data_IF_285280874724
#
_entry.id   IF_285280874724
#
_cell.length_a   1.000
_cell.length_b   1.000
_cell.length_c   1.000
_cell.angle_alpha   90.00
_cell.angle_beta   90.00
_cell.angle_gamma   90.00
#
_symmetry.space_group_name_H-M   'P 1'
#
loop_
_entity.id
_entity.type
_entity.pdbx_description
1 polymer ?
#
# COMPACT_ATOMS: atom_id res chain seq x y z
N UNK A 1 5.40 -5.51 -10.95
CA UNK A 1 6.45 -4.79 -9.70
C UNK A 1 6.05 -2.91 -9.55
N UNK A 2 5.85 -2.47 -8.70
CA UNK A 2 5.51 -1.06 -8.44
C UNK A 2 6.09 -0.32 -7.41
N UNK A 3 7.03 0.52 -8.49
CA UNK A 3 8.07 1.23 -7.30
C UNK A 3 7.30 2.59 -7.05
N UNK A 4 7.05 2.65 -5.51
CA UNK A 4 5.98 3.97 -4.79
C UNK A 4 6.82 4.55 -4.71
N UNK A 5 8.30 4.33 -4.51
CA UNK A 5 9.14 5.86 -4.68
C UNK A 5 8.98 6.43 -6.09
N UNK A 6 9.27 5.98 -6.86
CA UNK A 6 9.21 6.32 -8.53
C UNK A 6 7.70 7.00 -8.98
N UNK A 7 6.65 6.48 -8.04
CA UNK A 7 5.26 6.69 -8.55
C UNK A 7 4.68 8.07 -7.99
N UNK A 8 5.15 8.10 -6.02
CA UNK A 8 4.05 8.51 -5.77
C UNK A 8 4.75 9.29 -4.32
N UNK A 9 6.36 9.72 -4.77
CA UNK A 9 7.31 10.39 -3.97
C UNK A 9 7.56 9.63 -2.71
N UNK A 10 8.35 10.55 -2.19
CA UNK A 10 8.93 10.38 -0.49
C UNK A 10 7.91 9.50 0.50
N UNK A 11 6.69 9.98 0.18
CA UNK A 11 5.49 10.40 1.52
C UNK A 11 4.37 9.76 0.70
N UNK A 12 3.79 8.94 1.54
CA UNK A 12 2.73 8.45 1.08
C UNK A 12 1.44 9.07 2.12
N UNK A 13 1.19 10.39 2.28
CA UNK A 13 0.08 10.95 3.20
C UNK A 13 -1.57 11.11 3.44
N UNK A 14 -1.62 10.81 1.78
CA UNK A 14 -3.49 11.18 1.67
C UNK A 14 -4.38 9.96 0.78
N UNK A 15 -5.24 10.12 1.10
CA UNK A 15 -6.29 9.18 0.51
C UNK A 15 -6.19 9.39 -1.10
N UNK A 16 -6.23 10.42 -1.10
CA UNK A 16 -6.08 10.25 -2.67
C UNK A 16 -4.89 9.74 -3.61
N UNK A 17 -3.78 9.74 -2.73
CA UNK A 17 -2.43 8.63 -3.25
C UNK A 17 -2.77 7.30 -2.90
N UNK A 18 -3.55 6.71 -2.27
CA UNK A 18 -4.02 5.28 -2.20
C UNK A 18 -5.28 5.11 -3.11
N UNK A 19 -6.17 6.19 -3.67
CA UNK A 19 -6.76 5.22 -4.54
C UNK A 19 -6.15 5.77 -6.10
N UNK A 20 -4.92 6.40 -6.30
CA UNK A 20 -4.27 6.60 -7.44
C UNK A 20 -3.15 5.08 -7.83
N UNK A 21 -2.76 4.89 -6.37
CA UNK A 21 -2.04 3.50 -6.55
C UNK A 21 -2.97 2.25 -6.83
N UNK A 22 -4.37 2.11 -6.25
CA UNK A 22 -5.27 1.16 -6.56
C UNK A 22 -5.50 1.07 -8.23
N UNK A 23 -5.99 2.30 -8.36
CA UNK A 23 -6.33 2.39 -10.06
C UNK A 23 -5.05 2.23 -11.09
N UNK A 24 -4.00 2.20 -10.38
CA UNK A 24 -2.39 1.42 -11.19
C UNK A 24 -2.75 -0.09 -10.82
N UNK A 25 -2.82 -0.23 -9.67
CA UNK A 25 -3.19 -2.01 -9.23
C UNK A 25 -3.77 -2.48 -10.16
N UNK A 26 -5.38 -2.00 -10.60
CA UNK A 26 -6.38 -2.37 -11.04
C UNK A 26 -5.93 -2.81 -12.63
N UNK A 27 -5.76 -1.91 -12.96
CA UNK A 27 -5.02 -1.62 -14.44
C UNK A 27 -3.79 -2.26 -14.66
N UNK A 28 -3.31 -3.00 -14.45
CA UNK A 28 -2.42 -4.58 -14.43
C UNK A 28 -3.29 -5.72 -14.56
N UNK A 29 -2.89 -6.43 -16.31
CA UNK A 29 -3.26 -7.40 -16.08
C UNK A 29 -3.06 -8.80 -15.28
N UNK A 30 -1.62 -8.70 -14.34
CA UNK A 30 -1.24 -9.99 -13.48
C UNK A 30 -2.09 -9.69 -12.09
N UNK A 31 -2.37 -10.91 -11.72
CA UNK A 31 -3.20 -11.04 -10.90
C UNK A 31 -2.21 -10.73 -9.72
N UNK A 32 -1.34 -11.00 -9.39
CA UNK A 32 -0.56 -10.58 -8.73
C UNK A 32 0.36 -9.10 -8.55
N UNK A 33 0.32 -8.50 -7.40
CA UNK A 33 0.92 -7.08 -7.71
C UNK A 33 1.92 -7.14 -6.56
N UNK A 34 3.06 -6.98 -6.68
CA UNK A 34 4.20 -6.83 -5.74
C UNK A 34 4.41 -5.26 -5.73
N UNK A 35 4.52 -4.43 -4.09
CA UNK A 35 4.67 -2.88 -4.49
C UNK A 35 5.95 -2.98 -4.06
N UNK A 36 6.93 -2.05 -4.44
CA UNK A 36 7.63 -1.90 -3.28
C UNK A 36 8.05 -0.41 -2.23
N UNK A 37 8.25 -0.81 -1.21
CA UNK A 37 8.20 0.58 -0.49
C UNK A 37 9.99 0.97 -0.03
N UNK A 38 10.39 0.43 -0.74
CA UNK A 38 11.67 1.17 -0.62
C UNK A 38 11.62 2.56 -0.89
N UNK A 39 12.92 3.01 -0.14
CA UNK A 39 12.60 4.30 0.77
C UNK A 39 11.44 5.65 0.89
N UNK A 40 10.83 4.33 0.88
CA UNK A 40 8.67 5.66 1.69
C UNK A 40 9.55 5.94 2.90
N UNK A 41 9.62 6.76 3.40
CA UNK A 41 9.94 7.91 4.35
C UNK A 41 8.68 7.41 5.67
N UNK A 42 7.74 7.56 5.05
CA UNK A 42 6.69 8.12 6.03
C UNK A 42 5.60 7.59 5.15
N UNK A 43 4.56 6.94 5.75
CA UNK A 43 3.07 6.59 5.68
C UNK A 43 2.03 7.27 7.08
N UNK A 44 0.98 8.01 6.35
CA UNK A 44 -0.15 8.44 7.03
C UNK A 44 -1.03 7.46 7.35
N UNK A 45 -1.47 7.90 8.61
CA UNK A 45 -2.77 7.15 9.25
C UNK A 45 -3.62 7.58 8.31
N UNK A 46 -3.92 8.03 7.34
CA UNK A 46 -5.10 8.35 6.39
C UNK A 46 -5.13 7.39 5.05
N UNK A 47 -3.85 7.58 4.52
CA UNK A 47 -3.57 6.92 3.36
C UNK A 47 -3.81 5.18 3.83
N UNK A 48 -2.89 4.62 5.32
CA UNK A 48 -3.32 2.98 5.67
C UNK A 48 -3.98 2.88 5.59
N UNK A 49 -4.94 4.01 6.12
CA UNK A 49 -6.30 3.62 6.37
C UNK A 49 -7.25 3.26 4.74
N UNK A 50 -7.14 3.75 3.55
CA UNK A 50 -7.67 3.49 2.39
C UNK A 50 -7.09 2.43 1.92
N UNK A 51 -5.41 2.73 1.58
CA UNK A 51 -4.88 1.29 1.62
C UNK A 51 -5.55 0.45 1.80
N UNK A 52 -5.26 -0.19 3.20
CA UNK A 52 -5.66 -1.00 3.87
C UNK A 52 -7.41 -1.42 3.38
N UNK A 53 -8.34 -0.65 3.41
CA UNK A 53 -9.54 -0.80 2.77
C UNK A 53 -9.48 -1.22 1.20
N UNK A 54 -9.09 -0.42 0.60
CA UNK A 54 -8.93 -0.85 -1.30
C UNK A 54 -7.79 -2.61 -0.87
N UNK A 55 -7.36 -2.34 -0.20
CA UNK A 55 -6.31 -4.08 -0.52
C UNK A 55 -7.48 -5.16 -0.54
N UNK A 56 -8.21 -5.04 0.80
CA UNK A 56 -9.43 -5.74 1.61
C UNK A 56 -10.55 -6.34 0.26
N UNK A 57 -10.69 -4.98 -1.07
CA UNK A 57 -12.11 -5.14 -1.79
C UNK A 57 -11.43 -4.93 -3.16
N UNK A 58 -9.59 -5.48 -3.12
CA UNK A 58 -9.50 -5.37 -4.82
C UNK A 58 -9.36 -6.79 -4.62
N UNK A 59 -9.49 -7.33 -6.26
CA UNK A 59 -9.34 -8.29 -6.54
C UNK A 59 -8.12 -9.45 -6.88
N UNK A 60 -6.80 -8.18 -6.34
CA UNK A 60 -5.75 -8.71 -6.53
C UNK A 60 -4.77 -8.96 -5.44
N UNK A 61 -3.76 -9.92 -5.93
CA UNK A 61 -2.89 -10.34 -4.64
C UNK A 61 -1.79 -9.42 -4.63
N UNK A 62 -2.05 -8.78 -3.48
CA UNK A 62 -0.92 -7.29 -3.23
C UNK A 62 -0.02 -8.12 -2.14
N UNK A 63 1.41 -8.24 -2.35
CA UNK A 63 2.61 -8.24 -1.68
C UNK A 63 3.67 -7.42 -1.31
N UNK A 64 3.82 -6.92 -0.56
CA UNK A 64 4.83 -5.79 0.24
C UNK A 64 5.98 -5.62 0.43
N UNK A 65 6.76 -5.50 -0.44
CA UNK A 65 8.54 -5.58 0.28
C UNK A 65 8.88 -4.60 0.36
N UNK A 66 9.82 -4.34 1.18
CA UNK A 66 10.95 -3.44 1.53
C UNK A 66 10.19 -2.06 2.26
N UNK A 67 9.06 -2.73 2.78
CA UNK A 67 8.81 -1.82 3.83
C UNK A 67 9.60 -1.51 5.57
N UNK A 68 10.06 -0.19 5.16
CA UNK A 68 10.60 0.13 6.93
C UNK A 68 9.52 -0.31 7.72
N UNK A 69 9.73 -0.46 8.80
CA UNK A 69 9.43 -0.96 10.36
C UNK A 69 8.63 -0.24 10.83
N UNK A 70 8.39 1.21 10.75
CA UNK A 70 7.50 2.39 11.21
C UNK A 70 6.48 1.80 10.24
N UNK A 71 6.89 2.18 8.72
CA UNK A 71 5.51 2.25 7.71
C UNK A 71 5.07 0.64 8.02
N UNK A 72 5.72 -0.30 8.22
CA UNK A 72 4.75 -1.43 8.45
C UNK A 72 3.66 -1.82 9.86
N UNK A 73 4.36 -0.43 10.83
CA UNK A 73 3.53 -0.72 12.30
C UNK A 73 2.50 -0.18 11.75
N UNK A 74 2.65 0.99 11.38
CA UNK A 74 0.86 1.97 11.05
C UNK A 74 0.66 0.92 10.60
N UNK A 75 0.92 0.52 8.63
CA UNK A 75 -0.02 -0.46 8.50
C UNK A 75 -0.80 -1.34 8.80
N UNK A 76 0.16 -2.37 9.82
CA UNK A 76 -0.32 -3.31 10.36
C UNK A 76 -1.19 -2.84 11.65
N UNK A 77 -1.10 -1.86 12.32
CA UNK A 77 -2.19 -1.27 13.27
C UNK A 77 -3.72 -1.04 12.60
N UNK A 78 -3.43 -0.51 11.40
CA UNK A 78 -4.71 -0.31 10.49
C UNK A 78 -5.30 -1.77 10.42
N UNK A 79 -4.79 -2.86 9.74
CA UNK A 79 -5.12 -4.02 9.01
C UNK A 79 -5.37 -5.38 9.86
N UNK A 80 -5.18 -5.10 11.43
CA UNK A 80 -5.54 -5.98 12.34
C UNK A 80 -7.15 -5.64 12.66
N UNK A 81 -7.80 -4.36 12.60
CA UNK A 81 -8.78 -4.15 12.92
C UNK A 81 -9.62 -4.55 11.81
N UNK A 82 -9.39 -5.07 10.37
CA UNK A 82 -9.56 -6.19 9.92
C UNK A 82 -9.18 -7.46 9.37
N UNK A 83 -8.68 -8.22 10.31
CA UNK A 83 -7.71 -9.85 10.90
C UNK A 83 -7.39 -9.75 9.36
N UNK A 84 -6.29 -8.41 8.63
CA UNK A 84 -5.40 -8.89 7.57
C UNK A 84 -4.08 -9.14 7.82
N UNK A 85 -3.17 -9.32 6.91
CA UNK A 85 -1.78 -8.97 7.09
C UNK A 85 -0.85 -8.24 6.17
N UNK A 86 0.04 -7.96 6.69
CA UNK A 86 0.64 -7.02 5.54
C UNK A 86 2.13 -7.54 5.72
N UNK A 87 2.71 -7.59 4.23
CA UNK A 87 3.95 -8.03 4.21
C UNK A 87 3.36 -9.56 3.02
#
# INVERSE_FOLDING_TARGET
MIDLRKNFALSLDSVWVAEELFEKINNQEDEEVTLNFEDIQFISLSFSQAYVNFKRHSPKTIKEINLSRENRIMLQVVADKFNMKIG
#
